data_IF_454607899700
#
_entry.id   IF_454607899700
#
_cell.length_a   1.000
_cell.length_b   1.000
_cell.length_c   1.000
_cell.angle_alpha   90.00
_cell.angle_beta   90.00
_cell.angle_gamma   90.00
#
_symmetry.space_group_name_H-M   'P 1'
#
loop_
_entity.id
_entity.type
_entity.pdbx_description
1 polymer ?
#
# COMPACT_ATOMS: atom_id res chain seq x y z
N UNK A 1 23.30 8.75 -87.98
CA UNK A 1 23.90 7.95 -87.47
C UNK A 1 23.83 8.39 -86.12
N UNK A 2 22.03 7.57 -85.51
CA UNK A 2 21.85 6.12 -85.74
C UNK A 2 22.77 5.57 -85.48
N UNK A 3 22.09 4.66 -84.30
CA UNK A 3 20.92 3.92 -83.59
C UNK A 3 21.13 3.26 -81.74
N UNK A 4 20.53 3.28 -81.12
CA UNK A 4 18.65 3.06 -80.36
C UNK A 4 19.37 1.47 -80.09
N UNK A 5 18.04 0.84 -79.11
CA UNK A 5 17.97 -0.18 -78.33
C UNK A 5 19.19 -0.38 -76.81
N UNK A 6 18.84 -0.84 -75.72
CA UNK A 6 17.77 -1.38 -75.37
C UNK A 6 18.31 -2.68 -74.35
N UNK A 7 17.43 -2.88 -73.02
CA UNK A 7 16.52 -2.44 -72.52
C UNK A 7 16.53 -2.86 -70.89
N UNK A 8 15.37 -2.57 -69.73
CA UNK A 8 14.64 -3.43 -69.19
C UNK A 8 15.54 -3.82 -67.40
N UNK A 9 15.06 -2.96 -66.20
CA UNK A 9 15.08 -4.06 -65.55
C UNK A 9 14.20 -2.99 -63.65
N UNK A 10 13.60 -3.80 -63.51
CA UNK A 10 12.60 -3.80 -62.14
C UNK A 10 12.38 -2.79 -61.47
N UNK A 11 11.12 -2.81 -61.72
CA UNK A 11 9.87 -2.13 -60.54
C UNK A 11 9.98 -2.61 -58.94
N UNK A 12 10.02 -1.62 -58.27
CA UNK A 12 9.94 -1.56 -56.90
C UNK A 12 8.56 -1.49 -55.79
N UNK A 13 7.66 -2.06 -55.96
CA UNK A 13 6.65 -2.08 -54.86
C UNK A 13 6.94 -3.18 -54.03
N UNK A 14 7.33 -2.35 -52.78
CA UNK A 14 7.38 -3.44 -51.50
C UNK A 14 5.95 -3.91 -50.94
N UNK A 15 5.66 -5.10 -51.23
CA UNK A 15 4.23 -5.87 -49.98
C UNK A 15 4.68 -5.61 -48.84
N UNK A 16 3.95 -5.06 -47.75
CA UNK A 16 3.68 -4.65 -46.59
C UNK A 16 2.90 -6.21 -46.00
N UNK A 17 3.66 -7.13 -45.86
CA UNK A 17 2.49 -7.48 -45.33
C UNK A 17 1.60 -7.72 -44.39
N UNK A 18 0.76 -7.46 -43.43
CA UNK A 18 -0.18 -7.34 -42.86
C UNK A 18 -0.36 -8.89 -41.90
N UNK A 19 0.23 -8.82 -41.14
CA UNK A 19 0.43 -10.25 -40.22
C UNK A 19 -0.37 -9.54 -38.80
N UNK A 20 -1.68 -9.96 -38.75
CA UNK A 20 -2.79 -9.93 -38.19
C UNK A 20 -2.50 -11.06 -37.15
N UNK A 21 -1.66 -10.68 -35.94
CA UNK A 21 -1.59 -11.50 -34.36
C UNK A 21 -2.68 -11.33 -33.93
N UNK A 22 -3.38 -12.16 -33.51
CA UNK A 22 -4.58 -12.19 -33.02
C UNK A 22 -4.53 -11.62 -31.73
N UNK A 23 -5.38 -10.42 -31.24
CA UNK A 23 -5.05 -9.71 -29.67
C UNK A 23 -6.32 -10.69 -29.10
N UNK A 24 -5.98 -11.17 -27.80
CA UNK A 24 -7.06 -11.87 -26.78
C UNK A 24 -7.54 -10.60 -26.45
N UNK A 25 -8.61 -10.52 -26.11
CA UNK A 25 -9.49 -9.76 -25.89
C UNK A 25 -9.61 -10.26 -24.02
N UNK A 26 -8.96 -9.60 -23.58
CA UNK A 26 -8.90 -9.38 -21.91
C UNK A 26 -8.15 -8.12 -20.90
N UNK A 27 -8.67 -7.08 -21.78
CA UNK A 27 -8.88 -5.53 -21.03
C UNK A 27 -9.63 -5.27 -19.77
N UNK A 28 -10.23 -6.52 -19.50
CA UNK A 28 -10.39 -6.10 -17.80
C UNK A 28 -10.01 -6.71 -16.87
N UNK A 29 -9.35 -7.63 -17.31
CA UNK A 29 -8.57 -7.91 -16.09
C UNK A 29 -7.42 -7.38 -15.23
N UNK A 30 -6.89 -6.04 -16.23
CA UNK A 30 -6.02 -4.95 -15.98
C UNK A 30 -6.47 -4.28 -14.69
N UNK A 31 -7.46 -3.65 -15.20
CA UNK A 31 -8.70 -2.44 -14.57
C UNK A 31 -8.98 -2.42 -13.02
N UNK A 32 -8.36 -3.91 -12.37
CA UNK A 32 -9.22 -3.91 -11.39
C UNK A 32 -7.85 -4.19 -10.05
N UNK A 33 -6.24 -3.87 -10.69
CA UNK A 33 -5.11 -4.16 -10.09
C UNK A 33 -5.53 -2.35 -9.49
N UNK A 34 -5.55 -1.62 -10.09
CA UNK A 34 -5.40 0.03 -9.96
C UNK A 34 -6.65 0.53 -8.79
N UNK A 35 -7.91 -0.24 -8.85
CA UNK A 35 -8.58 0.29 -7.64
C UNK A 35 -8.36 -0.31 -6.07
N UNK A 36 -7.10 -0.21 -5.48
CA UNK A 36 -6.74 0.01 -4.50
C UNK A 36 -7.50 1.14 -3.64
N UNK A 37 -8.01 0.74 -2.19
CA UNK A 37 -8.82 1.94 -1.71
C UNK A 37 -8.01 3.63 -1.38
N UNK A 38 -7.09 4.28 -2.33
CA UNK A 38 -5.89 5.32 -2.10
C UNK A 38 -5.83 5.62 -3.26
N UNK A 39 -5.82 7.00 -3.53
CA UNK A 39 -5.48 7.46 -4.92
C UNK A 39 -4.74 8.44 -4.21
N UNK A 40 -3.60 8.72 -5.46
CA UNK A 40 -2.08 9.50 -4.69
C UNK A 40 -2.69 10.94 -5.75
N UNK A 41 -1.79 11.84 -4.69
CA UNK A 41 -1.66 13.53 -5.69
C UNK A 41 -0.33 13.52 -4.78
N UNK A 42 0.02 13.79 -6.02
CA UNK A 42 1.22 14.61 -5.81
C UNK A 42 1.05 16.00 -5.42
N UNK A 43 1.33 16.48 -4.19
CA UNK A 43 0.68 17.41 -3.38
C UNK A 43 1.51 18.79 -3.62
N UNK A 44 1.24 19.67 -4.09
CA UNK A 44 1.87 20.65 -4.10
C UNK A 44 1.92 22.00 -2.98
N UNK A 45 2.46 22.19 -2.51
CA UNK A 45 3.54 22.40 -1.23
C UNK A 45 2.66 23.36 -0.27
N UNK A 46 1.12 23.73 0.00
CA UNK A 46 0.64 24.38 -0.17
C UNK A 46 -0.77 24.46 0.69
N UNK A 47 -1.35 23.21 0.67
CA UNK A 47 -2.31 22.16 1.92
C UNK A 47 -2.29 21.03 2.96
N UNK A 48 -0.80 21.47 3.49
CA UNK A 48 -1.04 20.64 4.84
C UNK A 48 -1.82 21.84 5.98
N UNK A 49 -3.21 21.45 5.95
CA UNK A 49 -3.93 21.72 7.11
C UNK A 49 -3.32 20.49 8.58
N UNK A 50 -2.79 21.03 9.57
CA UNK A 50 -2.77 20.66 10.64
C UNK A 50 -4.80 20.19 11.07
N UNK A 51 -4.46 19.10 11.83
CA UNK A 51 -6.11 18.66 12.07
C UNK A 51 -5.94 19.05 13.41
N UNK A 52 -6.79 19.65 13.84
CA UNK A 52 -7.14 20.11 15.20
C UNK A 52 -8.08 19.30 16.47
N UNK A 53 -6.87 19.42 17.34
CA UNK A 53 -6.91 17.82 17.97
C UNK A 53 -8.00 17.58 19.10
N UNK A 54 -9.18 18.37 18.76
CA UNK A 54 -10.92 17.90 19.29
C UNK A 54 -11.28 16.83 18.31
N UNK A 55 -10.95 15.78 17.60
CA UNK A 55 -11.83 15.18 16.52
C UNK A 55 -11.52 13.30 16.96
N UNK A 56 -11.93 13.35 18.29
CA UNK A 56 -11.88 12.11 18.70
C UNK A 56 -10.60 11.09 18.50
N UNK A 57 -9.77 11.07 18.62
CA UNK A 57 -8.92 10.03 18.77
C UNK A 57 -9.30 8.75 19.65
N UNK A 58 -9.55 7.51 18.73
CA UNK A 58 -9.62 6.03 18.81
C UNK A 58 -8.27 5.69 19.20
N UNK A 59 -7.91 5.00 20.32
CA UNK A 59 -6.79 3.80 20.88
C UNK A 59 -7.35 2.58 20.56
N UNK A 60 -6.55 1.74 20.14
CA UNK A 60 -6.69 0.27 19.70
C UNK A 60 -5.04 0.17 20.50
N UNK A 61 -5.00 -0.51 21.94
CA UNK A 61 -3.56 -1.12 22.03
C UNK A 61 -4.06 -2.93 22.05
N UNK A 62 -2.37 -3.01 21.82
CA UNK A 62 -2.09 -4.32 22.08
C UNK A 62 -0.94 -4.84 23.03
N UNK A 63 -1.38 -6.33 23.78
CA UNK A 63 0.11 -6.02 24.67
C UNK A 63 -0.17 -7.57 24.15
N UNK A 64 1.50 -7.90 23.78
CA UNK A 64 1.49 -9.56 23.66
C UNK A 64 2.75 -9.83 24.29
N UNK A 65 3.00 -9.71 25.09
CA UNK A 65 4.70 -10.38 26.07
C UNK A 65 5.37 -9.22 26.21
N UNK A 66 5.65 -8.54 25.34
CA UNK A 66 6.95 -7.61 25.32
C UNK A 66 6.83 -6.10 25.40
N UNK A 67 5.46 -5.93 25.11
CA UNK A 67 4.80 -4.04 24.73
C UNK A 67 3.59 -3.96 24.21
N UNK A 68 3.53 -2.66 24.56
CA UNK A 68 2.07 -2.13 24.33
C UNK A 68 2.05 -1.06 22.73
N UNK A 69 1.54 -1.15 21.95
CA UNK A 69 1.49 -0.34 20.61
C UNK A 69 0.11 0.13 20.39
N UNK A 70 -0.07 1.38 20.37
CA UNK A 70 -1.45 2.11 20.10
C UNK A 70 -1.31 2.49 18.86
N UNK A 71 -2.19 2.47 18.35
CA UNK A 71 -2.58 2.76 16.83
C UNK A 71 -4.30 3.71 16.58
N UNK A 72 -3.95 4.84 16.09
CA UNK A 72 -4.56 6.13 16.06
C UNK A 72 -4.88 6.96 14.97
N UNK A 73 -6.13 7.58 15.01
CA UNK A 73 -6.43 8.05 13.34
C UNK A 73 -6.64 9.79 13.77
N UNK A 74 -6.22 10.42 12.83
CA UNK A 74 -6.81 11.46 13.61
C UNK A 74 -8.44 12.03 12.72
N UNK A 75 -9.38 11.36 12.85
CA UNK A 75 -10.70 11.04 12.21
C UNK A 75 -11.35 9.64 12.40
N UNK A 76 -12.42 9.61 13.48
CA UNK A 76 -13.42 8.35 13.18
C UNK A 76 -14.06 8.01 12.10
N UNK A 77 -14.32 9.33 11.67
CA UNK A 77 -14.85 9.40 10.24
C UNK A 77 -14.59 10.09 9.18
N UNK A 78 -13.95 9.62 8.02
CA UNK A 78 -13.78 10.19 6.19
C UNK A 78 -14.54 10.32 5.32
N UNK A 79 -14.42 11.25 4.91
CA UNK A 79 -15.09 11.37 3.54
C UNK A 79 -14.30 11.20 2.45
N UNK A 80 -14.94 10.55 1.30
CA UNK A 80 -14.01 9.87 0.16
C UNK A 80 -13.59 11.70 -0.36
N UNK A 81 -12.18 11.36 -0.59
CA UNK A 81 -11.28 12.43 -0.95
C UNK A 81 -10.15 12.96 0.57
N UNK A 82 -10.62 13.11 1.60
CA UNK A 82 -9.82 13.14 2.52
C UNK A 82 -8.27 12.67 3.18
N UNK A 83 -7.65 13.16 3.81
CA UNK A 83 -6.63 12.32 3.73
C UNK A 83 -6.20 11.52 5.39
N UNK A 84 -6.29 10.04 5.04
CA UNK A 84 -6.17 9.11 6.03
C UNK A 84 -5.09 9.93 6.85
N UNK A 85 -4.78 9.99 8.46
CA UNK A 85 -3.50 10.01 9.07
C UNK A 85 -3.43 9.17 10.14
N UNK A 86 -2.39 7.71 10.16
CA UNK A 86 -2.67 6.93 10.86
C UNK A 86 -1.50 7.70 11.98
N UNK A 87 -1.50 6.95 13.19
CA UNK A 87 -0.31 7.31 14.09
C UNK A 87 -0.28 5.84 14.61
N UNK A 88 1.07 6.10 14.95
CA UNK A 88 1.62 4.49 15.77
C UNK A 88 2.47 5.04 16.39
N UNK A 89 1.74 4.28 18.16
CA UNK A 89 3.48 4.40 18.95
C UNK A 89 3.66 2.95 19.47
N UNK A 90 5.20 2.96 20.23
CA UNK A 90 5.48 1.38 20.87
C UNK A 90 6.13 2.35 21.92
N UNK A 91 5.67 1.73 23.16
CA UNK A 91 6.84 1.52 24.49
C UNK A 91 8.12 0.11 24.04
N UNK A 92 8.15 -0.46 23.34
CA UNK A 92 9.27 -1.34 23.07
C UNK A 92 9.67 -1.12 21.50
N UNK A 93 10.50 -1.44 22.07
CA UNK A 93 11.58 -1.72 20.14
C UNK A 93 11.33 -2.87 19.38
N UNK A 94 10.20 -2.63 18.63
CA UNK A 94 9.57 -3.61 17.58
C UNK A 94 9.88 -3.52 15.97
N UNK A 95 9.24 -4.39 15.11
CA UNK A 95 8.95 -4.19 13.75
C UNK A 95 7.43 -3.85 13.64
N UNK A 96 7.00 -2.97 12.83
CA UNK A 96 5.36 -3.28 12.52
C UNK A 96 5.11 -3.65 10.85
N UNK A 97 4.17 -3.92 10.45
CA UNK A 97 3.26 -3.46 9.23
C UNK A 97 1.72 -3.48 9.26
N UNK A 98 1.86 -2.03 8.63
CA UNK A 98 0.34 -1.75 8.78
C UNK A 98 -0.88 -1.74 7.49
N UNK A 99 -1.51 -2.32 7.80
CA UNK A 99 -2.57 -2.74 6.48
C UNK A 99 -4.22 -2.63 6.87
N UNK A 100 -4.61 -1.82 5.71
CA UNK A 100 -5.59 -1.17 5.14
C UNK A 100 -6.96 -2.27 4.93
N UNK A 101 -7.48 -2.44 5.44
CA UNK A 101 -9.09 -3.37 4.76
C UNK A 101 -10.13 -2.67 4.35
N UNK A 102 -10.25 -2.53 3.33
CA UNK A 102 -11.26 -1.23 2.49
C UNK A 102 -12.64 -1.95 2.52
N UNK A 103 -13.47 -1.06 2.39
CA UNK A 103 -14.86 -1.20 2.30
C UNK A 103 -15.39 -2.24 1.13
N UNK A 104 -14.75 -2.40 0.07
CA UNK A 104 -14.49 -3.27 -1.13
C UNK A 104 -14.38 -4.68 -0.66
N UNK A 105 -13.43 -4.95 0.50
CA UNK A 105 -13.18 -5.99 0.57
C UNK A 105 -11.38 -6.16 0.20
N UNK A 106 -10.75 -4.72 -0.18
CA UNK A 106 -9.20 -4.78 -0.67
C UNK A 106 -8.59 -4.73 0.69
N UNK A 107 -6.99 -5.15 0.39
CA UNK A 107 -6.62 -5.40 1.32
C UNK A 107 -5.03 -4.57 0.80
N UNK A 108 -4.56 -3.62 1.62
CA UNK A 108 -3.62 -2.82 1.16
C UNK A 108 -2.78 -2.29 2.15
N UNK A 109 -1.44 -2.84 2.00
CA UNK A 109 -0.19 -2.54 3.04
C UNK A 109 -0.02 -0.56 2.64
N UNK A 110 -0.01 -0.25 4.03
CA UNK A 110 0.25 1.21 3.69
C UNK A 110 1.54 0.87 4.46
N UNK A 111 2.48 0.23 5.25
CA UNK A 111 3.79 0.33 5.44
C UNK A 111 4.21 -1.45 5.82
N UNK A 112 5.87 -1.50 4.99
CA UNK A 112 6.44 -0.61 3.98
C UNK A 112 5.62 -0.18 3.22
N UNK A 113 5.56 0.66 2.67
CA UNK A 113 5.52 1.55 1.05
C UNK A 113 6.66 1.87 0.12
N UNK A 114 6.58 2.29 -0.65
CA UNK A 114 7.56 2.98 -1.75
C UNK A 114 8.41 3.90 -1.36
N UNK A 115 7.78 4.90 -0.53
CA UNK A 115 7.95 6.11 0.16
C UNK A 115 8.70 6.22 1.55
N UNK A 116 8.04 5.17 2.25
CA UNK A 116 8.53 5.31 3.57
C UNK A 116 8.93 3.66 3.88
N UNK A 117 10.13 3.16 3.77
CA UNK A 117 10.67 1.97 4.23
C UNK A 117 11.08 1.12 5.46
N UNK A 118 11.44 2.30 6.47
CA UNK A 118 11.41 1.97 8.10
C UNK A 118 10.08 1.17 8.47
N UNK A 119 10.20 0.61 8.74
CA UNK A 119 9.10 -0.11 10.10
C UNK A 119 9.56 -0.93 11.07
N UNK A 120 10.92 -0.43 11.70
CA UNK A 120 11.39 -0.29 12.96
C UNK A 120 11.13 0.87 13.74
N UNK A 121 10.59 0.70 14.87
CA UNK A 121 10.29 1.61 15.75
C UNK A 121 10.52 1.49 17.52
N UNK A 122 11.49 2.08 17.93
CA UNK A 122 12.11 2.39 19.33
C UNK A 122 11.08 2.70 20.25
N UNK A 123 11.67 1.72 21.48
CA UNK A 123 10.67 2.46 22.57
C UNK A 123 10.64 3.78 22.89
N UNK A 124 9.60 3.99 23.34
CA UNK A 124 9.08 5.62 23.30
C UNK A 124 8.85 6.39 21.97
N UNK A 125 9.23 5.86 20.53
CA UNK A 125 9.18 6.10 19.45
C UNK A 125 7.88 6.41 19.26
N UNK A 126 7.19 7.34 18.13
CA UNK A 126 5.94 7.16 17.42
C UNK A 126 6.18 7.66 16.16
N UNK A 127 5.54 6.82 14.97
CA UNK A 127 5.67 6.86 13.54
C UNK A 127 4.52 7.60 12.75
N UNK A 128 4.60 8.15 11.87
CA UNK A 128 2.79 8.53 11.37
C UNK A 128 2.94 7.80 10.20
N UNK A 129 2.11 8.06 9.20
CA UNK A 129 1.60 7.62 7.65
C UNK A 129 0.54 8.94 7.58
N UNK A 130 0.69 9.71 6.10
CA UNK A 130 2.35 9.78 6.08
C UNK A 130 3.12 10.32 6.58
N UNK A 131 4.13 10.36 6.61
CA UNK A 131 5.19 10.67 7.48
C UNK A 131 6.42 11.89 5.81
N UNK A 132 6.18 12.76 6.65
CA UNK A 132 7.03 13.60 5.50
C UNK A 132 8.21 13.95 5.91
N UNK A 133 9.21 14.11 7.03
CA UNK A 133 10.25 14.01 7.60
C UNK A 133 11.22 12.65 7.15
N UNK A 134 10.68 11.43 6.91
CA UNK A 134 11.69 10.23 6.60
C UNK A 134 11.03 10.06 4.83
N UNK A 135 10.53 10.54 4.93
CA UNK A 135 10.06 10.29 3.13
C UNK A 135 11.04 11.25 2.03
N UNK A 136 11.73 10.82 1.06
CA UNK A 136 12.49 11.41 -0.02
C UNK A 136 11.17 12.49 -0.97
N UNK A 137 9.88 11.72 -0.80
CA UNK A 137 8.91 12.61 -1.77
C UNK A 137 7.65 12.83 -0.95
N UNK A 138 6.93 13.84 -1.10
CA UNK A 138 5.86 14.18 -0.08
C UNK A 138 4.89 13.01 -0.60
N UNK A 139 4.07 12.76 -0.11
CA UNK A 139 3.12 11.76 -0.40
C UNK A 139 1.54 11.60 0.70
N UNK A 140 0.37 11.21 0.02
CA UNK A 140 -1.23 11.11 0.96
C UNK A 140 -1.69 9.98 0.78
N UNK A 141 -2.12 10.06 1.63
CA UNK A 141 -2.59 8.85 1.57
C UNK A 141 -4.47 9.39 1.97
N UNK A 142 -5.27 9.74 0.65
CA UNK A 142 -6.74 10.34 0.77
C UNK A 142 -7.05 8.92 0.22
N UNK A 143 -8.41 8.84 0.63
CA UNK A 143 -9.42 8.06 0.75
C UNK A 143 -10.30 7.56 -0.34
N UNK A 144 -10.46 6.49 -1.25
CA UNK A 144 -11.43 6.75 -2.01
C UNK A 144 -12.37 5.58 -2.11
N UNK A 145 -13.61 5.37 -2.96
CA UNK A 145 -14.78 4.55 -2.90
C UNK A 145 -14.18 3.62 -3.38
N UNK A 146 -15.27 2.61 -3.10
CA UNK A 146 -16.44 2.48 -2.44
C UNK A 146 -16.56 3.02 -0.56
N UNK A 147 -17.40 3.93 -0.38
CA UNK A 147 -17.86 4.27 0.84
C UNK A 147 -17.84 3.15 1.68
N UNK A 148 -18.27 2.84 3.38
CA UNK A 148 -18.12 2.16 4.36
C UNK A 148 -17.74 2.20 5.35
N UNK A 149 -17.33 0.70 5.77
CA UNK A 149 -16.72 0.67 7.13
C UNK A 149 -15.58 -0.10 6.77
N UNK A 150 -14.41 0.41 7.46
CA UNK A 150 -13.08 0.54 6.88
C UNK A 150 -11.85 -0.36 8.26
N UNK A 151 -11.27 -0.62 8.10
CA UNK A 151 -10.17 -1.34 9.28
C UNK A 151 -8.86 -0.93 9.08
N UNK A 152 -8.02 0.09 9.70
CA UNK A 152 -6.43 -0.25 9.37
C UNK A 152 -6.02 -1.45 10.64
N UNK A 153 -5.04 -2.22 10.41
CA UNK A 153 -4.38 -3.13 11.08
C UNK A 153 -3.15 -3.01 11.47
N UNK A 154 -2.13 -3.27 12.85
CA UNK A 154 -0.56 -2.68 12.74
C UNK A 154 -0.23 -4.05 13.27
N UNK A 155 0.12 -4.74 12.26
CA UNK A 155 0.76 -6.00 12.54
C UNK A 155 2.39 -5.83 13.35
N UNK A 156 2.93 -6.80 14.44
CA UNK A 156 3.78 -6.33 15.06
C UNK A 156 4.60 -7.53 16.05
N UNK A 157 5.77 -7.35 15.30
CA UNK A 157 6.55 -8.48 15.87
C UNK A 157 7.80 -7.88 16.78
N UNK A 158 9.15 -8.96 17.46
CA UNK A 158 9.78 -8.42 17.62
C UNK A 158 11.37 -8.32 16.52
N UNK A 159 11.17 -9.35 15.54
CA UNK A 159 11.85 -10.02 14.62
C UNK A 159 10.99 -8.95 13.41
N UNK A 160 12.03 -8.82 12.17
CA UNK A 160 11.22 -8.44 11.36
C UNK A 160 10.65 -9.17 10.65
N UNK A 161 9.62 -9.25 9.40
CA UNK A 161 8.68 -9.52 8.87
C UNK A 161 9.76 -10.18 7.50
N UNK A 162 9.26 -11.99 7.49
CA UNK A 162 9.63 -12.73 6.31
C UNK A 162 9.53 -12.91 4.89
N UNK A 163 8.61 -12.09 4.48
CA UNK A 163 8.46 -11.55 3.36
C UNK A 163 8.88 -10.32 2.64
N UNK A 164 9.66 -10.87 2.25
CA UNK A 164 10.73 -9.86 1.50
C UNK A 164 9.69 -8.80 0.59
N UNK A 165 8.75 -9.54 -0.02
CA UNK A 165 7.93 -8.61 -0.88
C UNK A 165 7.60 -7.54 -0.38
N UNK A 166 7.05 -7.64 0.76
CA UNK A 166 5.96 -6.82 1.73
C UNK A 166 7.53 -5.58 2.36
N UNK A 167 8.64 -5.83 2.49
CA UNK A 167 9.59 -4.82 2.76
C UNK A 167 9.89 -3.94 1.60
N UNK A 168 10.22 -4.65 0.40
CA UNK A 168 10.35 -3.92 -1.61
C UNK A 168 9.74 -3.85 -2.25
N UNK A 169 8.54 -3.12 -2.03
CA UNK A 169 7.88 -2.25 -2.52
C UNK A 169 8.33 -1.30 -3.41
N UNK A 170 7.82 -2.00 -4.79
CA UNK A 170 8.23 -0.99 -6.01
C UNK A 170 7.59 0.55 -5.70
N UNK A 171 8.37 1.19 -5.97
CA UNK A 171 8.29 2.69 -6.57
C UNK A 171 7.11 2.60 -7.86
N UNK A 172 6.83 1.88 -8.67
CA UNK A 172 5.66 1.40 -9.36
C UNK A 172 4.19 1.25 -8.73
N UNK A 173 4.65 0.61 -7.84
CA UNK A 173 3.11 -0.05 -6.78
C UNK A 173 2.76 1.09 -6.07
N UNK A 174 3.91 1.49 -5.42
CA UNK A 174 3.82 2.54 -3.82
C UNK A 174 3.29 1.72 -3.23
N UNK A 175 2.16 1.35 -3.22
CA UNK A 175 1.44 0.15 -2.07
C UNK A 175 1.24 -0.74 -2.48
N UNK A 176 1.26 -2.00 -1.28
CA UNK A 176 1.62 -3.07 -2.06
C UNK A 176 -0.36 -3.91 -1.13
N UNK A 177 -0.98 -3.85 -2.73
CA UNK A 177 -2.07 -4.81 -2.65
C UNK A 177 -1.47 -6.13 -2.38
N UNK A 178 -2.53 -6.86 -1.62
CA UNK A 178 -2.69 -8.72 -0.92
C UNK A 178 -3.42 -8.70 -0.71
N UNK A 179 -3.14 -10.34 -1.22
CA UNK A 179 -4.88 -11.21 -1.12
C UNK A 179 -4.98 -11.33 0.56
N UNK A 180 -6.10 -11.10 0.95
CA UNK A 180 -6.77 -11.20 2.29
C UNK A 180 -6.46 -12.62 3.19
N UNK A 181 -6.33 -13.63 2.92
CA UNK A 181 -5.48 -14.32 2.84
C UNK A 181 -4.22 -14.87 3.11
N UNK A 182 -3.40 -13.96 2.95
CA UNK A 182 -1.74 -14.15 3.44
C UNK A 182 -2.14 -13.14 4.44
N UNK A 183 -2.79 -12.41 4.67
CA UNK A 183 -2.77 -11.38 5.99
C UNK A 183 -3.55 -12.34 6.87
N UNK A 184 -5.11 -12.69 6.77
CA UNK A 184 -5.63 -13.26 8.21
C UNK A 184 -6.74 -14.06 7.13
N UNK A 185 -6.75 -15.39 7.94
CA UNK A 185 -7.88 -16.47 7.36
C UNK A 185 -9.28 -16.41 7.81
N UNK A 186 -9.81 -16.75 7.48
CA UNK A 186 -11.42 -16.91 7.41
C UNK A 186 -11.97 -16.89 9.21
N UNK A 187 -10.80 -17.26 10.25
CA UNK A 187 -11.36 -17.17 11.28
C UNK A 187 -10.62 -16.74 12.06
N UNK A 188 -9.65 -15.42 11.44
CA UNK A 188 -9.37 -14.03 12.17
C UNK A 188 -7.69 -14.43 12.78
N UNK A 189 -7.33 -16.10 12.16
CA UNK A 189 -5.85 -15.91 12.49
C UNK A 189 -5.01 -15.69 11.68
N UNK A 190 -3.63 -14.75 12.31
CA UNK A 190 -3.23 -14.36 11.53
C UNK A 190 -1.68 -15.12 10.68
N UNK A 191 -1.73 -14.84 9.44
CA UNK A 191 -0.93 -15.70 8.61
C UNK A 191 0.27 -14.71 8.38
N UNK A 192 0.30 -13.75 8.14
CA UNK A 192 1.94 -12.72 8.56
C UNK A 192 2.82 -13.62 9.41
N UNK A 193 3.83 -14.06 8.78
CA UNK A 193 4.98 -14.80 10.03
C UNK A 193 6.26 -13.22 9.61
N UNK A 194 6.94 -13.06 10.99
CA UNK A 194 8.06 -12.95 11.43
C UNK A 194 9.19 -13.59 11.20
N UNK A 195 10.46 -13.32 11.02
CA UNK A 195 11.62 -13.94 11.20
C UNK A 195 11.96 -15.06 12.18
N UNK A 196 13.05 -15.72 12.52
CA UNK A 196 13.26 -16.26 13.64
C UNK A 196 13.73 -15.85 14.33
N UNK A 197 13.52 -15.91 15.65
CA UNK A 197 14.29 -15.54 17.13
C UNK A 197 15.44 -16.02 17.45
N UNK A 198 15.87 -15.99 18.42
CA UNK A 198 18.09 -16.21 18.05
C UNK A 198 17.41 -17.65 19.10
N UNK A 199 16.58 -18.34 19.27
CA UNK A 199 16.06 -19.74 19.56
C UNK A 199 15.44 -20.75 18.56
N UNK A 200 15.63 -20.21 17.27
CA UNK A 200 15.27 -20.90 15.89
C UNK A 200 13.60 -20.75 15.99
N UNK A 201 13.00 -20.40 16.99
CA UNK A 201 11.64 -20.40 16.93
C UNK A 201 10.93 -18.97 15.67
N UNK A 202 9.98 -18.87 15.37
CA UNK A 202 9.40 -18.12 14.54
C UNK A 202 9.09 -17.24 15.90
N UNK A 203 9.07 -15.30 15.69
CA UNK A 203 9.14 -14.66 16.21
C UNK A 203 7.74 -14.62 16.11
N UNK A 204 6.33 -14.46 17.33
CA UNK A 204 5.20 -14.11 17.51
C UNK A 204 5.17 -12.95 16.90
N UNK A 205 3.67 -12.89 15.93
CA UNK A 205 3.26 -11.65 15.19
C UNK A 205 1.75 -11.73 15.48
N UNK A 206 1.89 -9.93 16.50
CA UNK A 206 0.23 -9.43 17.18
C UNK A 206 0.10 -8.33 16.33
N UNK A 207 -1.59 -7.72 16.64
CA UNK A 207 -2.15 -6.91 15.96
C UNK A 207 -2.96 -6.21 17.02
N UNK A 208 -2.70 -4.73 16.50
CA UNK A 208 -3.60 -3.34 17.21
C UNK A 208 -4.54 -3.02 15.90
N UNK A 209 -5.84 -2.87 15.92
CA UNK A 209 -6.43 -2.54 15.01
C UNK A 209 -7.49 -1.38 15.50
N UNK A 210 -7.76 -0.55 14.39
CA UNK A 210 -8.56 0.79 14.41
C UNK A 210 -9.36 0.80 13.62
N UNK A 211 -11.10 1.37 13.70
CA UNK A 211 -11.76 1.07 12.69
C UNK A 211 -12.71 2.21 12.57
N UNK A 212 -12.63 3.10 11.02
CA UNK A 212 -13.22 3.98 10.67
C UNK A 212 -14.77 4.12 9.76
N UNK A 213 -14.95 4.89 9.80
CA UNK A 213 -16.16 4.78 8.69
C UNK A 213 -15.95 5.70 7.53
N UNK A 214 -15.85 5.33 6.50
CA UNK A 214 -15.55 6.07 5.37
C UNK A 214 -17.28 6.20 4.61
N UNK A 215 -17.79 7.83 4.72
CA UNK A 215 -18.75 8.41 4.00
C UNK A 215 -18.48 9.18 2.44
N UNK A 216 -19.42 9.38 1.80
CA UNK A 216 -19.13 9.82 0.51
C UNK A 216 -19.24 11.59 0.96
N UNK A 217 -18.71 12.49 0.17
CA UNK A 217 -18.22 13.73 0.11
C UNK A 217 -19.57 14.58 0.47
#
# INVERSE_FOLDING_TARGET
MSSLHGTTRWILLGVLATLALDFPRDLRAQEKATRGAIKLHEVDDTTVQEPTAEKAERVSTHSGGKGKVVVTLSSPVYKVGESLQVTVFSDTDCFIRVVQFGADGSTTQLLPNAFQKGNQIKAGETIKLPDTSQSTKHYGLFTSEPTGREKVVVFVSEKQFGDKRSLNVSEKDQFLALDRSEVVNTRGVINIKAEEADDGATAEVVAASITYDLKSP
#
